data_IF_298570855740
#
_entry.id   IF_298570855740
#
_cell.length_a   1.000
_cell.length_b   1.000
_cell.length_c   1.000
_cell.angle_alpha   90.00
_cell.angle_beta   90.00
_cell.angle_gamma   90.00
#
_symmetry.space_group_name_H-M   'P 1'
#
loop_
_entity.id
_entity.type
_entity.pdbx_description
1 polymer ?
#
# COMPACT_ATOMS: atom_id res chain seq x y z
N UNK A 1 16.40 8.70 -10.17
CA UNK A 1 15.34 7.78 -10.30
C UNK A 1 16.88 6.83 -10.42
N UNK A 2 16.38 5.66 -9.54
CA UNK A 2 17.30 4.10 -9.78
C UNK A 2 16.35 3.34 -11.64
N UNK A 3 16.96 4.01 -12.45
CA UNK A 3 16.68 3.22 -13.50
C UNK A 3 17.20 1.65 -13.69
N UNK A 4 16.23 0.42 -13.75
CA UNK A 4 16.22 -0.58 -14.04
C UNK A 4 16.86 -0.84 -15.10
N UNK A 5 17.88 -1.44 -15.94
CA UNK A 5 18.24 -2.06 -17.09
C UNK A 5 18.16 -3.45 -17.65
N UNK A 6 17.27 -3.97 -17.90
CA UNK A 6 17.39 -5.52 -18.44
C UNK A 6 17.87 -5.75 -20.06
N UNK A 7 19.01 -6.44 -19.96
CA UNK A 7 19.86 -6.09 -21.44
C UNK A 7 19.78 -7.57 -21.68
N UNK A 8 19.25 -8.34 -23.28
CA UNK A 8 19.31 -9.11 -23.82
C UNK A 8 20.14 -9.48 -24.74
N UNK A 9 20.86 -9.93 -24.52
CA UNK A 9 21.91 -10.45 -25.77
C UNK A 9 21.96 -11.70 -26.58
N UNK A 10 21.87 -11.77 -28.16
CA UNK A 10 21.65 -13.28 -28.69
C UNK A 10 23.18 -13.22 -29.47
N UNK A 11 23.32 -14.52 -29.58
CA UNK A 11 24.89 -14.70 -30.29
C UNK A 11 24.58 -14.57 -31.64
N UNK A 12 25.40 -14.21 -31.92
CA UNK A 12 25.41 -13.48 -33.69
C UNK A 12 24.93 -14.83 -34.62
N UNK A 13 25.32 -16.19 -34.62
CA UNK A 13 25.00 -17.01 -34.85
C UNK A 13 23.51 -17.60 -35.13
N UNK A 14 22.70 -17.31 -33.96
CA UNK A 14 21.74 -16.79 -33.92
C UNK A 14 20.76 -15.94 -34.20
N UNK A 15 19.97 -16.58 -35.54
CA UNK A 15 19.23 -15.61 -36.76
C UNK A 15 18.03 -15.15 -36.29
N UNK A 16 17.62 -15.56 -34.91
CA UNK A 16 16.19 -15.12 -34.22
C UNK A 16 16.60 -13.85 -32.76
N UNK A 17 15.57 -12.92 -33.71
CA UNK A 17 15.37 -11.42 -33.01
C UNK A 17 14.41 -11.48 -32.20
N UNK A 18 14.65 -11.45 -30.35
CA UNK A 18 13.63 -11.70 -29.51
C UNK A 18 12.87 -10.24 -30.16
N UNK A 19 11.55 -10.03 -29.82
CA UNK A 19 10.73 -9.02 -29.56
C UNK A 19 10.81 -8.16 -28.28
N UNK A 20 10.36 -6.98 -28.92
CA UNK A 20 10.45 -5.92 -27.46
C UNK A 20 9.14 -6.04 -26.66
N UNK A 21 9.04 -5.53 -25.48
CA UNK A 21 7.74 -5.61 -24.38
C UNK A 21 7.44 -4.40 -25.13
N UNK A 22 5.75 -4.28 -25.23
CA UNK A 22 4.73 -3.62 -25.64
C UNK A 22 4.45 -2.57 -24.23
N UNK A 23 4.21 -1.57 -23.77
CA UNK A 23 3.57 -0.69 -22.83
C UNK A 23 2.26 -1.15 -22.84
N UNK A 24 1.67 -1.34 -21.27
CA UNK A 24 0.48 -1.87 -21.40
C UNK A 24 -0.40 -0.57 -20.64
N UNK A 25 -1.45 -0.32 -20.39
CA UNK A 25 -1.88 0.45 -19.18
C UNK A 25 -1.68 0.32 -17.94
N UNK A 26 -1.33 1.77 -16.71
CA UNK A 26 -1.18 0.92 -15.90
C UNK A 26 -2.00 0.53 -15.12
N UNK A 27 -1.78 -0.45 -14.08
CA UNK A 27 -2.89 -0.79 -12.98
C UNK A 27 -2.63 0.28 -11.99
N UNK A 28 -4.33 0.74 -11.62
CA UNK A 28 -4.22 1.14 -10.00
C UNK A 28 -3.89 0.19 -8.89
N UNK A 29 -3.98 0.86 -8.05
CA UNK A 29 -3.30 0.62 -6.48
C UNK A 29 -4.66 -0.43 -5.70
N UNK A 30 -6.04 0.11 -5.97
CA UNK A 30 -7.69 -0.84 -5.93
C UNK A 30 -7.57 -1.92 -6.63
N UNK A 31 -6.98 -1.59 -8.20
CA UNK A 31 -7.04 -3.24 -9.28
C UNK A 31 -6.11 -4.32 -8.85
N UNK A 32 -5.36 -3.84 -8.04
CA UNK A 32 -4.04 -4.65 -7.51
C UNK A 32 -4.51 -5.16 -6.08
N UNK A 33 -4.75 -4.84 -5.05
CA UNK A 33 -5.06 -5.04 -3.44
C UNK A 33 -6.30 -5.05 -2.99
N UNK A 34 -7.60 -4.56 -3.72
CA UNK A 34 -8.65 -3.77 -3.28
C UNK A 34 -9.82 -5.14 -2.78
N UNK A 35 -9.14 -6.43 -3.70
CA UNK A 35 -10.24 -7.66 -3.25
C UNK A 35 -8.71 -8.29 -1.72
N UNK A 36 -8.04 -7.94 -1.38
CA UNK A 36 -7.41 -8.47 0.15
C UNK A 36 -8.62 -8.11 1.07
N UNK A 37 -8.24 -8.76 2.43
CA UNK A 37 -9.26 -8.59 3.70
C UNK A 37 -8.75 -7.34 3.83
N UNK A 38 -9.78 -6.13 4.47
CA UNK A 38 -9.65 -5.13 5.08
C UNK A 38 -8.87 -5.26 6.21
N UNK A 39 -7.74 -4.82 6.74
CA UNK A 39 -6.74 -4.79 8.53
C UNK A 39 -7.17 -3.18 8.60
N UNK A 40 -6.84 -3.60 9.97
CA UNK A 40 -6.63 -1.57 10.57
C UNK A 40 -5.33 -2.02 10.95
N UNK A 41 -4.50 -1.31 11.51
CA UNK A 41 -3.65 -0.88 12.03
C UNK A 41 -3.43 -1.44 13.60
N UNK A 42 -2.16 -1.76 14.28
CA UNK A 42 -1.95 -2.23 15.50
C UNK A 42 -1.64 -0.98 15.98
N UNK A 43 -1.47 -1.20 17.77
CA UNK A 43 -1.24 0.00 18.39
C UNK A 43 0.18 -0.67 19.37
N UNK A 44 1.12 0.21 18.35
CA UNK A 44 2.75 -0.05 19.15
C UNK A 44 2.99 -0.17 20.62
N UNK A 45 2.12 0.62 21.35
CA UNK A 45 2.51 0.99 22.86
C UNK A 45 1.41 0.63 23.60
N UNK A 46 0.16 -0.05 22.59
CA UNK A 46 -0.89 -0.98 24.08
C UNK A 46 -0.93 -2.10 23.25
N UNK A 47 0.14 -3.47 22.99
CA UNK A 47 0.05 -4.35 22.37
C UNK A 47 -1.26 -5.59 22.87
N UNK A 48 -1.38 -5.49 24.71
CA UNK A 48 -1.77 -6.01 25.11
C UNK A 48 -3.25 -5.96 25.47
N UNK A 49 -3.76 -4.75 24.97
CA UNK A 49 -4.86 -3.55 24.87
C UNK A 49 -5.36 -3.02 23.42
N UNK A 50 -5.13 -3.78 22.20
CA UNK A 50 -4.70 -3.52 21.04
C UNK A 50 -6.17 -4.25 20.38
N UNK A 51 -7.53 -3.31 20.78
CA UNK A 51 -8.87 -4.47 20.17
C UNK A 51 -9.20 -3.33 19.73
N UNK A 52 -10.01 -3.46 18.47
CA UNK A 52 -11.14 -2.63 17.57
C UNK A 52 -11.39 -1.25 18.57
N UNK A 53 -12.35 -1.36 19.44
CA UNK A 53 -13.10 -0.63 20.12
C UNK A 53 -11.27 0.55 20.77
N UNK A 54 -10.91 -0.25 21.20
CA UNK A 54 -9.98 0.73 21.84
C UNK A 54 -8.88 1.79 20.52
N UNK A 55 -8.79 0.92 19.99
CA UNK A 55 -8.23 1.25 18.23
C UNK A 55 -9.08 3.03 17.98
N UNK A 56 -10.39 2.32 17.63
CA UNK A 56 -11.28 3.31 17.37
C UNK A 56 -11.22 4.61 17.90
N UNK A 57 -11.38 4.26 19.60
CA UNK A 57 -11.76 5.40 20.12
C UNK A 57 -9.78 6.16 20.24
N UNK A 58 -8.86 5.85 20.44
CA UNK A 58 -8.07 6.42 19.97
C UNK A 58 -7.54 7.13 19.08
N UNK A 59 -8.25 6.80 17.41
CA UNK A 59 -8.21 7.41 16.72
C UNK A 59 -9.58 8.84 16.50
N UNK A 60 -10.66 8.86 17.48
CA UNK A 60 -11.53 9.20 17.51
C UNK A 60 -10.59 10.75 18.41
N UNK A 61 -10.02 10.02 19.57
CA UNK A 61 -9.49 11.29 20.37
C UNK A 61 -8.44 12.03 19.79
N UNK A 62 -7.52 11.19 19.26
CA UNK A 62 -6.60 12.34 18.34
C UNK A 62 -6.83 13.07 17.45
N UNK A 63 -7.83 12.77 16.75
CA UNK A 63 -8.03 13.64 15.26
C UNK A 63 -8.78 15.00 15.76
N UNK A 64 -9.34 14.86 17.42
CA UNK A 64 -10.48 15.80 17.74
C UNK A 64 -9.70 17.29 17.20
N UNK A 65 -8.62 17.68 18.01
CA UNK A 65 -7.97 18.75 17.59
C UNK A 65 -7.95 19.30 16.18
N UNK A 66 -7.47 18.08 15.72
CA UNK A 66 -7.32 18.80 13.40
C UNK A 66 -8.75 18.66 12.91
N UNK A 67 -9.95 18.49 13.73
CA UNK A 67 -11.22 18.29 12.79
C UNK A 67 -11.57 20.01 13.10
N UNK A 68 -10.98 21.01 14.46
CA UNK A 68 -11.31 21.99 14.32
C UNK A 68 -10.66 22.97 13.23
N UNK A 69 -9.25 22.52 13.33
CA UNK A 69 -8.69 23.30 12.34
C UNK A 69 -8.59 23.13 11.02
N UNK A 70 -8.94 22.00 10.62
CA UNK A 70 -9.27 21.68 9.01
C UNK A 70 -10.30 22.53 8.27
N UNK A 71 -10.25 23.04 7.31
CA UNK A 71 -11.33 24.34 6.97
C UNK A 71 -11.66 23.06 5.47
N UNK A 72 -11.30 22.87 4.75
CA UNK A 72 -11.61 22.29 4.00
C UNK A 72 -12.59 21.15 4.08
N UNK A 73 -14.09 21.81 3.78
CA UNK A 73 -15.12 20.87 3.98
C UNK A 73 -15.18 19.16 3.67
N UNK A 74 -14.76 19.16 2.24
CA UNK A 74 -14.23 18.11 1.77
C UNK A 74 -13.96 16.78 1.89
N UNK A 75 -12.81 17.53 2.68
CA UNK A 75 -11.49 16.52 3.50
C UNK A 75 -12.46 16.38 4.85
N UNK A 76 -13.11 17.27 5.63
CA UNK A 76 -13.94 16.69 6.84
C UNK A 76 -15.39 16.00 6.50
N UNK A 77 -15.98 16.42 5.49
CA UNK A 77 -17.02 14.89 5.16
C UNK A 77 -16.62 13.50 4.80
N UNK A 78 -15.37 13.36 4.33
CA UNK A 78 -14.14 12.08 4.24
C UNK A 78 -13.96 11.75 5.72
N UNK A 79 -13.41 12.84 6.15
CA UNK A 79 -12.98 12.04 7.69
C UNK A 79 -14.12 11.42 8.75
N UNK A 80 -15.60 12.11 8.56
CA UNK A 80 -16.49 11.91 9.52
C UNK A 80 -17.36 10.45 8.75
N UNK A 81 -17.08 10.45 7.26
CA UNK A 81 -17.59 9.09 6.62
C UNK A 81 -16.80 7.59 7.07
N UNK A 82 -15.64 7.92 7.21
CA UNK A 82 -13.81 7.32 7.69
C UNK A 82 -14.36 6.77 9.39
N UNK A 83 -15.13 7.60 9.64
CA UNK A 83 -14.98 7.67 11.42
C UNK A 83 -16.08 6.33 12.06
N UNK A 84 -17.40 6.82 10.87
CA UNK A 84 -18.31 5.56 11.22
C UNK A 84 -18.10 3.93 10.76
N UNK A 85 -17.54 4.27 9.69
CA UNK A 85 -17.07 3.15 9.24
C UNK A 85 -16.40 2.36 10.09
N UNK A 86 -15.20 3.01 10.82
CA UNK A 86 -14.38 2.79 11.94
C UNK A 86 -15.50 2.13 12.60
N UNK A 87 -16.42 2.98 13.67
CA UNK A 87 -17.29 2.12 14.35
C UNK A 87 -18.05 1.30 13.92
N UNK A 88 -18.59 1.12 12.87
CA UNK A 88 -19.85 -0.07 12.03
C UNK A 88 -18.62 -1.29 11.78
N UNK A 89 -17.73 -1.32 11.17
CA UNK A 89 -17.12 -2.40 10.62
C UNK A 89 -15.66 -2.92 12.13
N UNK A 90 -15.75 -3.77 12.32
CA UNK A 90 -14.94 -4.62 13.05
C UNK A 90 -13.88 -5.17 12.56
N UNK A 91 -12.45 -4.48 12.37
CA UNK A 91 -11.53 -5.00 11.41
C UNK A 91 -10.37 -5.30 12.59
N UNK A 92 -9.75 -7.01 12.33
CA UNK A 92 -8.47 -6.92 12.93
C UNK A 92 -7.16 -6.74 11.88
N UNK A 93 -6.11 -7.15 12.62
CA UNK A 93 -4.82 -6.88 11.94
C UNK A 93 -4.16 -7.69 10.88
N UNK A 94 -4.42 -8.63 10.54
CA UNK A 94 -4.42 -9.64 9.92
C UNK A 94 -3.56 -11.10 10.11
N UNK A 95 -2.80 -11.35 9.92
CA UNK A 95 -2.21 -12.43 10.52
C UNK A 95 -0.71 -13.09 9.02
N UNK A 96 -0.19 -14.05 9.33
CA UNK A 96 0.71 -14.58 8.51
C UNK A 96 -0.18 -15.37 7.92
N UNK A 97 -0.79 -15.76 8.10
CA UNK A 97 -2.10 -16.83 7.75
C UNK A 97 -3.82 -16.71 7.82
N UNK A 98 -4.36 -16.15 6.91
CA UNK A 98 -5.75 -15.62 7.54
C UNK A 98 -6.59 -16.43 6.56
N UNK A 99 -7.34 -17.49 7.24
CA UNK A 99 -8.43 -18.01 6.52
C UNK A 99 -9.55 -17.84 6.50
N UNK A 100 -9.83 -16.34 7.01
CA UNK A 100 -11.46 -16.03 6.94
C UNK A 100 -11.39 -14.72 5.74
N UNK A 101 -12.18 -14.53 4.73
CA UNK A 101 -12.11 -13.74 3.85
C UNK A 101 -11.62 -13.98 2.60
N UNK A 102 -12.89 -14.67 1.76
CA UNK A 102 -12.15 -14.93 0.18
C UNK A 102 -12.37 -13.70 -0.48
N UNK A 103 -10.31 -13.66 -1.31
CA UNK A 103 -10.07 -13.15 -1.81
C UNK A 103 -11.03 -13.39 -3.39
N UNK A 104 -11.95 -12.84 -3.66
CA UNK A 104 -13.18 -12.64 -4.42
C UNK A 104 -12.14 -12.12 -5.80
N UNK A 105 -11.51 -11.61 -6.12
CA UNK A 105 -10.56 -10.55 -7.45
C UNK A 105 -11.03 -9.62 -8.33
N UNK A 106 -12.40 -9.37 -7.08
CA UNK A 106 -13.47 -8.17 -7.94
C UNK A 106 -13.12 -7.08 -7.87
N UNK A 107 -12.97 -6.54 -9.08
CA UNK A 107 -12.16 -5.43 -9.31
C UNK A 107 -10.74 -5.11 -9.89
N UNK A 108 -10.08 -6.19 -9.91
CA UNK A 108 -9.14 -6.98 -10.59
C UNK A 108 -8.87 -7.00 -12.32
N UNK A 109 -7.81 -6.31 -13.45
CA UNK A 109 -7.93 -6.80 -14.73
C UNK A 109 -7.55 -8.08 -14.49
N UNK A 110 -8.39 -8.62 -15.61
CA UNK A 110 -8.21 -10.46 -15.68
C UNK A 110 -6.94 -11.20 -15.80
N UNK A 111 -6.06 -10.79 -16.58
CA UNK A 111 -4.80 -10.92 -16.20
C UNK A 111 -4.16 -11.28 -15.00
N UNK A 112 -4.02 -10.24 -14.26
CA UNK A 112 -3.56 -10.31 -12.57
C UNK A 112 -4.64 -10.86 -11.95
N UNK A 113 -5.69 -10.68 -12.27
CA UNK A 113 -6.89 -11.85 -11.10
C UNK A 113 -6.22 -13.23 -11.74
N UNK A 114 -5.88 -13.84 -12.68
CA UNK A 114 -5.53 -14.53 -12.93
C UNK A 114 -3.89 -15.17 -12.47
N UNK A 115 -3.04 -13.74 -12.58
CA UNK A 115 -1.81 -14.34 -12.36
C UNK A 115 -1.62 -14.34 -11.03
N UNK A 116 -2.81 -14.02 -9.56
CA UNK A 116 -2.37 -13.74 -8.20
C UNK A 116 -2.77 -14.86 -8.03
N UNK A 117 -4.36 -15.71 -8.23
CA UNK A 117 -5.13 -16.40 -7.79
C UNK A 117 -4.18 -17.77 -8.01
N UNK A 118 -4.35 -18.50 -6.74
CA UNK A 118 -4.33 -19.99 -6.75
C UNK A 118 -5.13 -20.60 -6.07
N UNK A 119 -6.00 -21.50 -6.72
CA UNK A 119 -7.44 -22.53 -6.80
C UNK A 119 -7.04 -22.97 -4.95
N UNK A 120 -5.83 -23.61 -4.80
CA UNK A 120 -5.59 -24.29 -3.50
C UNK A 120 -5.30 -23.23 -2.00
N UNK A 121 -4.85 -22.08 -2.59
CA UNK A 121 -5.03 -21.21 -1.99
C UNK A 121 -6.44 -20.65 -1.29
N UNK A 122 -6.88 -21.11 0.23
CA UNK A 122 -7.77 -20.55 1.01
C UNK A 122 -7.96 -19.15 1.58
N UNK A 123 -6.92 -18.70 1.59
CA UNK A 123 -5.99 -17.87 2.73
C UNK A 123 -4.73 -16.62 1.93
N UNK A 124 -5.50 -15.41 2.65
CA UNK A 124 -4.14 -14.71 2.74
C UNK A 124 -3.26 -14.77 3.12
N UNK A 125 -1.68 -14.80 2.79
CA UNK A 125 -0.70 -15.05 3.63
C UNK A 125 0.36 -13.64 4.12
N UNK A 126 1.22 -13.70 4.97
CA UNK A 126 1.91 -12.10 4.97
C UNK A 126 1.05 -11.04 4.75
N UNK A 127 -0.28 -11.15 5.23
CA UNK A 127 -0.80 -9.84 5.36
C UNK A 127 -1.33 -9.47 6.27
N UNK A 128 -0.24 -9.11 7.61
CA UNK A 128 -0.75 -8.68 8.71
C UNK A 128 0.21 -7.20 8.93
N UNK A 129 -0.63 -6.69 9.74
CA UNK A 129 -0.33 -4.82 9.82
C UNK A 129 0.91 -4.44 11.03
N UNK A 130 1.21 -4.18 10.93
CA UNK A 130 2.55 -3.45 12.16
C UNK A 130 1.55 -2.30 12.96
N UNK A 131 2.47 -2.16 14.02
CA UNK A 131 2.26 -0.77 14.77
C UNK A 131 2.47 0.10 14.58
N UNK A 132 1.65 1.44 15.00
CA UNK A 132 2.29 2.81 14.74
C UNK A 132 1.84 3.19 16.12
N UNK A 133 2.51 4.42 16.26
CA UNK A 133 2.15 5.55 17.02
C UNK A 133 0.61 5.75 17.30
N UNK A 134 0.06 6.13 18.01
CA UNK A 134 -1.65 6.93 18.32
C UNK A 134 -1.61 7.91 17.72
N UNK A 135 -1.10 9.15 17.56
CA UNK A 135 -1.14 10.26 16.82
C UNK A 135 -0.47 9.69 15.14
N UNK A 136 0.18 9.01 14.85
CA UNK A 136 -0.31 8.51 13.40
C UNK A 136 -1.27 7.85 13.06
N UNK A 137 -2.19 7.24 13.63
CA UNK A 137 -3.36 7.03 13.41
C UNK A 137 -4.45 7.94 12.70
N UNK A 138 -4.43 8.92 13.55
CA UNK A 138 -4.89 10.30 13.43
C UNK A 138 -4.35 10.79 11.80
N UNK A 139 -3.13 10.66 11.78
CA UNK A 139 -2.59 11.33 10.30
C UNK A 139 -2.66 10.19 9.23
N UNK A 140 -3.18 8.87 9.44
CA UNK A 140 -3.31 8.38 8.01
C UNK A 140 -4.98 8.52 7.75
N UNK A 141 -5.43 8.66 8.77
CA UNK A 141 -7.00 8.61 8.46
C UNK A 141 -6.79 10.34 8.09
N UNK A 142 -6.44 11.41 8.43
CA UNK A 142 -6.20 12.79 7.75
C UNK A 142 -5.63 12.61 6.25
N UNK A 143 -4.59 11.86 5.95
CA UNK A 143 -4.19 12.17 4.68
C UNK A 143 -4.60 11.10 3.46
N UNK A 144 -5.36 10.13 4.19
CA UNK A 144 -6.42 9.06 3.48
C UNK A 144 -7.55 9.74 2.85
N UNK A 145 -8.11 10.56 3.63
CA UNK A 145 -9.78 11.61 3.43
C UNK A 145 -9.27 13.01 2.89
N UNK A 146 -7.71 13.60 2.74
CA UNK A 146 -7.68 14.22 2.31
C UNK A 146 -7.07 14.15 1.35
N UNK A 147 -6.37 12.71 0.71
CA UNK A 147 -6.59 12.45 -0.67
C UNK A 147 -7.61 12.01 -1.33
N UNK A 148 -8.46 11.68 -0.96
CA UNK A 148 -9.91 11.21 -1.31
C UNK A 148 -10.73 11.62 -1.72
N UNK A 149 -11.35 13.42 -0.98
CA UNK A 149 -11.34 14.71 -1.41
C UNK A 149 -10.63 15.51 -2.03
N UNK A 150 -9.76 15.24 -2.72
CA UNK A 150 -8.72 16.09 -3.58
C UNK A 150 -8.16 15.27 -4.58
N UNK A 151 -9.06 14.23 -5.04
CA UNK A 151 -8.45 13.21 -5.99
C UNK A 151 -8.45 14.09 -7.13
N UNK A 152 -7.41 14.21 -8.37
CA UNK A 152 -7.14 14.62 -9.52
C UNK A 152 -6.83 13.42 -10.55
N UNK A 153 -7.08 13.21 -11.51
CA UNK A 153 -6.97 12.72 -12.50
C UNK A 153 -5.76 12.43 -13.20
N UNK A 154 -4.47 13.59 -13.29
CA UNK A 154 -3.53 13.25 -13.84
C UNK A 154 -2.40 13.16 -12.58
N UNK A 155 -2.63 13.82 -11.41
CA UNK A 155 -1.32 13.73 -10.31
C UNK A 155 -1.76 13.24 -8.83
N UNK A 156 -1.38 12.87 -8.23
CA UNK A 156 -1.78 12.15 -6.93
C UNK A 156 -1.61 13.71 -6.21
N UNK A 157 -2.31 13.76 -5.02
CA UNK A 157 -3.14 14.55 -4.26
C UNK A 157 -2.92 14.45 -2.54
N UNK A 158 -1.83 13.95 -2.01
CA UNK A 158 -1.18 13.08 -0.48
C UNK A 158 -1.14 14.84 -0.23
N UNK A 159 -1.54 14.45 0.97
CA UNK A 159 -1.37 15.85 1.74
C UNK A 159 0.50 16.24 1.50
N UNK A 160 1.00 17.96 2.14
CA UNK A 160 2.54 18.08 2.45
C UNK A 160 2.39 18.81 3.93
N UNK A 161 3.33 18.75 4.19
CA UNK A 161 3.22 19.33 5.67
C UNK A 161 2.57 20.71 5.85
N UNK A 162 2.67 21.54 5.03
CA UNK A 162 1.82 23.02 5.16
C UNK A 162 0.39 22.82 4.87
N UNK A 163 -0.19 21.42 4.46
CA UNK A 163 -1.59 21.15 4.26
C UNK A 163 -2.29 20.27 5.58
N UNK A 164 -1.20 20.07 6.47
CA UNK A 164 -1.54 19.59 8.04
C UNK A 164 -1.76 20.63 8.75
N UNK A 165 -2.94 19.71 9.58
CA UNK A 165 -3.50 20.85 11.04
C UNK A 165 -2.28 20.78 11.79
N UNK A 166 -2.19 21.55 12.73
CA UNK A 166 -0.75 21.87 13.76
C UNK A 166 -1.31 20.54 14.29
N UNK A 167 -2.22 20.45 15.43
CA UNK A 167 -2.02 19.05 16.22
C UNK A 167 -1.75 17.88 15.45
N UNK A 168 -1.87 17.64 13.88
CA UNK A 168 -1.26 16.39 12.90
C UNK A 168 0.37 16.40 13.27
N UNK A 169 1.54 17.45 12.65
CA UNK A 169 2.23 17.74 12.53
C UNK A 169 2.87 16.86 13.73
N UNK A 170 3.75 16.27 13.16
CA UNK A 170 5.22 15.45 13.84
C UNK A 170 6.04 16.39 14.49
N UNK A 171 6.20 15.97 15.89
CA UNK A 171 6.86 16.40 16.68
C UNK A 171 8.74 16.15 16.42
N UNK A 172 9.04 16.91 15.63
CA UNK A 172 10.07 17.15 14.89
C UNK A 172 10.53 18.76 14.76
N UNK A 173 12.04 19.03 16.02
CA UNK A 173 12.53 20.28 15.19
C UNK A 173 12.64 20.81 14.13
N UNK A 174 12.92 20.19 13.43
CA UNK A 174 13.02 19.84 11.67
C UNK A 174 11.79 20.63 10.80
N UNK A 175 10.58 20.67 11.03
CA UNK A 175 9.74 21.26 11.11
C UNK A 175 9.81 22.68 9.88
N UNK A 176 10.44 23.02 10.86
CA UNK A 176 11.22 24.54 10.65
C UNK A 176 12.06 24.58 9.17
N UNK A 177 12.76 23.35 9.05
CA UNK A 177 13.70 23.81 8.49
C UNK A 177 13.67 22.99 6.53
N UNK A 178 12.15 22.72 6.64
CA UNK A 178 11.97 23.03 5.06
C UNK A 178 12.00 21.51 3.97
N UNK A 179 13.12 20.47 5.26
CA UNK A 179 13.07 18.89 4.97
C UNK A 179 11.81 18.38 5.56
N UNK A 180 12.02 17.19 4.20
CA UNK A 180 10.57 16.06 4.59
C UNK A 180 9.44 16.66 4.24
N UNK A 181 9.04 17.93 3.62
CA UNK A 181 7.82 18.23 3.62
C UNK A 181 7.11 17.18 2.65
N UNK A 182 7.22 16.34 2.00
CA UNK A 182 5.91 15.02 1.65
C UNK A 182 6.30 13.61 2.23
N UNK A 183 6.33 13.68 3.70
CA UNK A 183 6.62 12.54 4.27
C UNK A 183 5.37 11.99 4.42
N UNK A 184 4.33 12.08 4.43
CA UNK A 184 3.25 11.57 4.02
C UNK A 184 2.72 10.90 2.37
N UNK A 185 2.66 9.69 2.43
CA UNK A 185 2.08 9.56 0.88
C UNK A 185 1.22 8.56 1.07
N UNK A 186 -0.08 9.00 0.73
CA UNK A 186 -1.26 7.97 0.29
C UNK A 186 -0.79 7.17 -1.50
N UNK A 187 -0.59 5.12 -1.18
CA UNK A 187 -0.87 4.94 -2.36
C UNK A 187 -2.22 5.21 -2.86
N UNK A 188 -2.80 6.06 -3.67
CA UNK A 188 -3.92 6.70 -3.85
C UNK A 188 -5.09 5.49 -4.68
N UNK A 189 -6.24 5.38 -4.89
CA UNK A 189 -7.15 4.38 -5.09
C UNK A 189 -7.27 4.14 -6.36
N UNK A 190 -7.26 5.12 -7.50
CA UNK A 190 -7.51 5.36 -8.47
C UNK A 190 -5.90 5.56 -9.30
N UNK A 191 -4.93 5.28 -8.66
CA UNK A 191 -3.49 5.80 -9.33
C UNK A 191 -2.81 4.29 -9.83
N UNK A 192 -1.76 4.56 -10.09
CA UNK A 192 -0.85 3.56 -10.00
C UNK A 192 0.18 3.76 -8.76
N UNK A 193 0.51 2.40 -8.03
CA UNK A 193 1.47 2.38 -6.83
C UNK A 193 2.72 3.53 -7.12
N UNK A 194 3.08 4.08 -6.40
CA UNK A 194 4.61 4.25 -6.17
C UNK A 194 5.54 3.04 -6.28
N UNK A 195 6.71 3.62 -6.84
CA UNK A 195 7.84 2.28 -6.74
C UNK A 195 7.44 1.89 -5.20
N UNK A 196 7.69 0.82 -5.10
CA UNK A 196 8.08 -0.51 -4.04
C UNK A 196 9.27 0.00 -4.03
N UNK A 197 9.82 -0.28 -2.97
CA UNK A 197 11.59 0.27 -2.81
C UNK A 197 11.31 -1.24 -1.16
N UNK A 198 12.88 -0.91 -1.04
CA UNK A 198 13.36 -1.77 -0.02
C UNK A 198 12.80 -1.38 1.39
N UNK A 199 12.90 0.29 1.54
CA UNK A 199 12.82 1.54 2.61
C UNK A 199 11.53 0.89 2.76
N UNK A 200 10.52 0.66 2.33
CA UNK A 200 9.48 0.89 2.73
C UNK A 200 9.53 -0.02 4.53
N UNK A 201 10.64 -0.76 4.48
CA UNK A 201 10.97 -1.66 5.83
C UNK A 201 10.88 -0.28 6.89
N UNK A 202 11.52 0.86 6.47
CA UNK A 202 11.70 2.15 7.56
C UNK A 202 10.57 3.23 7.46
N UNK A 203 10.59 3.31 5.89
CA UNK A 203 9.51 4.33 5.79
C UNK A 203 7.92 4.44 5.25
N UNK A 204 7.45 3.60 6.87
CA UNK A 204 5.81 3.26 6.30
C UNK A 204 4.78 4.30 5.78
N UNK A 205 5.60 5.30 6.19
CA UNK A 205 4.67 6.79 6.00
C UNK A 205 4.43 6.94 4.46
N UNK A 206 5.56 6.29 3.85
CA UNK A 206 5.47 7.04 1.86
C UNK A 206 4.55 5.81 1.47
N UNK A 207 3.84 5.18 2.26
CA UNK A 207 2.71 3.93 1.67
C UNK A 207 1.80 3.57 2.70
N UNK A 208 0.92 5.16 2.81
CA UNK A 208 -0.35 4.51 3.62
C UNK A 208 -1.10 4.32 2.40
N UNK A 209 -2.04 3.56 3.07
CA UNK A 209 -3.72 2.84 2.21
C UNK A 209 -4.10 3.66 1.94
N UNK A 210 -5.06 3.54 0.96
CA UNK A 210 -5.66 4.36 0.50
C UNK A 210 -7.12 4.84 1.08
N UNK A 211 -7.59 3.81 1.78
CA UNK A 211 -8.80 3.42 2.58
C UNK A 211 -9.05 4.28 3.84
N UNK A 212 -9.41 5.48 4.12
CA UNK A 212 -9.20 6.26 5.19
C UNK A 212 -9.51 5.58 6.96
N UNK A 213 -10.64 4.60 6.35
CA UNK A 213 -11.28 3.70 7.80
C UNK A 213 -10.21 2.51 7.91
N UNK A 214 -8.74 2.32 7.12
CA UNK A 214 -7.99 1.48 7.82
C UNK A 214 -6.51 2.33 8.30
N UNK A 215 -6.65 3.61 8.39
CA UNK A 215 -5.55 4.14 9.07
C UNK A 215 -4.11 3.27 9.31
N UNK A 216 -3.80 3.16 8.25
CA UNK A 216 -2.41 2.36 8.19
C UNK A 216 -1.32 2.46 7.05
N UNK A 217 -0.18 2.17 6.93
CA UNK A 217 0.87 1.85 5.80
C UNK A 217 0.65 0.10 4.73
N UNK A 218 0.64 0.47 3.77
CA UNK A 218 0.36 -1.10 3.63
C UNK A 218 1.24 -2.08 3.95
N UNK A 219 0.66 -3.36 4.07
CA UNK A 219 1.51 -4.47 4.50
C UNK A 219 2.21 -5.48 3.71
N UNK A 220 2.98 -6.23 3.92
CA UNK A 220 4.20 -7.08 2.99
C UNK A 220 3.27 -7.50 1.76
N UNK A 221 1.81 -8.70 2.20
CA UNK A 221 1.47 -9.11 1.09
C UNK A 221 0.64 -7.65 -0.08
N UNK A 222 -0.06 -6.66 -0.05
CA UNK A 222 -0.02 -5.57 -0.58
C UNK A 222 0.83 -5.08 -1.22
N UNK A 223 1.97 -4.63 -0.59
CA UNK A 223 3.44 -4.67 -1.38
C UNK A 223 4.20 -5.41 -2.55
N UNK A 224 3.90 -6.84 -1.99
CA UNK A 224 4.24 -7.60 -2.78
C UNK A 224 3.39 -8.14 -3.63
N UNK A 225 1.62 -8.02 -4.01
CA UNK A 225 1.17 -7.94 -5.49
C UNK A 225 1.01 -6.83 -5.97
N UNK A 226 1.36 -5.22 -5.63
CA UNK A 226 1.98 -4.02 -6.37
C UNK A 226 3.71 -4.58 -7.18
N UNK A 227 4.14 -5.53 -6.92
CA UNK A 227 5.65 -5.80 -7.20
C UNK A 227 5.14 -7.10 -7.66
N UNK A 228 3.63 -7.32 -7.87
CA UNK A 228 3.14 -8.95 -9.75
C UNK A 228 3.51 -10.36 -8.83
N UNK A 229 3.80 -10.12 -7.14
CA UNK A 229 3.69 -11.49 -6.66
C UNK A 229 2.94 -12.27 -6.19
N UNK A 230 2.74 -13.93 -6.73
CA UNK A 230 1.29 -14.44 -7.03
C UNK A 230 0.99 -14.42 -5.49
N UNK A 231 0.08 -14.79 -4.64
CA UNK A 231 -0.60 -14.88 -3.94
C UNK A 231 0.13 -16.01 -2.61
N UNK A 232 0.51 -17.14 -3.36
CA UNK A 232 0.92 -18.59 -3.04
C UNK A 232 2.42 -18.41 -2.90
N UNK A 233 2.86 -17.13 -3.15
CA UNK A 233 4.31 -17.01 -2.66
C UNK A 233 4.70 -16.27 -1.16
N UNK A 234 5.10 -17.11 -0.45
CA UNK A 234 4.96 -17.17 1.14
C UNK A 234 6.45 -16.11 1.37
N UNK A 235 6.57 -15.38 2.12
CA UNK A 235 7.62 -14.28 2.47
C UNK A 235 8.67 -15.00 3.84
N UNK A 236 9.61 -15.39 3.95
CA UNK A 236 10.13 -15.85 5.30
C UNK A 236 10.95 -14.62 6.17
N UNK A 237 11.35 -14.75 7.33
CA UNK A 237 12.01 -13.69 8.19
C UNK A 237 11.11 -13.04 9.21
N UNK A 238 11.45 -11.65 9.79
CA UNK A 238 10.80 -11.09 10.39
C UNK A 238 10.36 -10.23 9.27
N UNK A 239 9.31 -9.23 9.38
CA UNK A 239 8.80 -8.13 8.49
C UNK A 239 9.39 -6.86 7.83
N UNK A 240 10.79 -6.50 8.86
CA UNK A 240 11.48 -5.22 8.22
C UNK A 240 12.26 -6.02 6.87
N UNK A 241 13.07 -8.00 7.22
CA UNK A 241 13.04 -8.46 6.36
C UNK A 241 12.68 -8.92 4.55
N UNK A 242 10.87 -9.30 5.38
CA UNK A 242 10.04 -9.50 4.30
C UNK A 242 10.04 -7.97 3.14
N UNK A 243 9.59 -7.12 3.91
CA UNK A 243 9.52 -5.97 2.86
C UNK A 243 10.87 -5.61 2.01
N UNK A 244 11.76 -5.74 2.40
CA UNK A 244 12.91 -5.82 2.24
C UNK A 244 13.49 -6.71 0.66
N UNK A 245 12.84 -8.01 0.85
CA UNK A 245 12.86 -8.97 -0.39
C UNK A 245 11.69 -8.80 -0.94
N UNK A 246 10.79 -8.23 -0.24
CA UNK A 246 9.54 -7.14 -1.72
C UNK A 246 9.96 -6.49 -2.60
N UNK A 247 10.96 -5.11 -2.20
CA UNK A 247 11.46 -3.91 -2.39
C UNK A 247 12.69 -4.35 -3.31
N UNK A 248 13.20 -5.47 -3.09
CA UNK A 248 14.58 -5.74 -4.00
C UNK A 248 14.27 -6.16 -5.16
N UNK A 249 13.20 -6.98 -5.09
CA UNK A 249 13.21 -7.94 -6.26
C UNK A 249 12.61 -7.39 -7.39
N UNK A 250 12.72 -8.11 -8.75
CA UNK A 250 11.86 -7.73 -10.03
C UNK A 250 10.69 -7.88 -9.95
N UNK A 251 9.68 -7.26 -10.82
CA UNK A 251 8.14 -7.64 -10.60
C UNK A 251 8.23 -9.36 -11.09
N UNK A 252 7.40 -10.36 -10.52
CA UNK A 252 7.65 -11.69 -11.29
C UNK A 252 6.71 -11.54 -12.54
N UNK A 253 5.72 -10.57 -13.03
CA UNK A 253 4.58 -10.77 -13.74
C UNK A 253 5.75 -9.79 -14.93
N UNK A 254 6.97 -9.15 -14.81
CA UNK A 254 7.69 -9.03 -15.46
C UNK A 254 8.67 -9.84 -16.36
N UNK A 255 8.87 -10.70 -15.14
CA UNK A 255 9.92 -11.29 -15.43
C UNK A 255 9.47 -12.48 -16.04
N UNK A 256 8.16 -13.14 -16.14
CA UNK A 256 7.55 -14.15 -16.76
C UNK A 256 7.46 -13.86 -17.97
N UNK A 257 6.78 -12.31 -18.67
CA UNK A 257 6.73 -11.76 -19.87
C UNK A 257 8.14 -11.92 -20.90
N UNK A 258 9.04 -11.62 -20.18
CA UNK A 258 10.71 -11.12 -20.75
C UNK A 258 11.16 -12.51 -20.75
N UNK A 259 10.89 -13.20 -19.86
CA UNK A 259 11.27 -15.23 -20.03
C UNK A 259 10.29 -15.75 -21.29
N UNK A 260 8.95 -15.35 -21.21
CA UNK A 260 8.55 -16.02 -22.89
C UNK A 260 9.12 -15.44 -24.23
N UNK A 261 9.52 -14.58 -24.17
CA UNK A 261 10.09 -13.86 -25.62
C UNK A 261 11.59 -14.49 -25.27
N UNK A 262 12.43 -14.73 -24.65
CA UNK A 262 13.69 -15.41 -24.46
C UNK A 262 13.20 -17.19 -25.22
N UNK A 263 12.24 -17.85 -24.19
CA UNK A 263 12.06 -18.90 -24.88
C UNK A 263 11.65 -19.31 -26.32
N UNK A 264 10.98 -17.58 -26.90
CA UNK A 264 10.57 -18.29 -28.58
C UNK A 264 11.57 -18.07 -29.36
N UNK A 265 12.86 -18.21 -28.65
CA UNK A 265 14.52 -18.14 -29.51
C UNK A 265 15.21 -18.81 -28.79
N UNK A 266 14.93 -19.99 -28.00
CA UNK A 266 15.77 -21.17 -27.78
C UNK A 266 14.97 -22.75 -28.02
N UNK A 267 13.72 -22.08 -28.91
CA UNK A 267 13.32 -22.87 -29.51
C UNK A 267 12.97 -23.13 -31.20
#
# INVERSE_FOLDING_TARGET
>A
ARHRVILVGVREDIRSQPKQLIEKQATSVHQAIGDLPKLRSGRSKHRSTDTHEAWAQTIQKEIQAALREITDAKTLTAISTALKNINTTNLNRGGKWITTGSMTGKGSPQELSSWYKDKNLKSAINHDTRGHMDSDLARYLFCSSFAQANKKKSVRTSPRLPDFPRSLLPNHKNVKSGKFLDRFKVQEKHHPASTITSHISKDGHYFIHYDPAQCRSLTVREAARLQTFPDNYFFEGNRTEQYVQVGNAVPPLLANKIARIIYQILI
#
